data_IF_603780708604
#
_entry.id   IF_603780708604
#
_cell.length_a   1.000
_cell.length_b   1.000
_cell.length_c   1.000
_cell.angle_alpha   90.00
_cell.angle_beta   90.00
_cell.angle_gamma   90.00
#
_symmetry.space_group_name_H-M   'P 1'
#
loop_
_entity.id
_entity.type
_entity.pdbx_description
1 polymer ?
#
# COMPACT_ATOMS: atom_id res chain seq x y z
N UNK A 1 3.72 -20.66 -5.51
CA UNK A 1 3.37 -20.63 -4.51
C UNK A 1 2.14 -20.75 -3.63
N UNK A 2 2.18 -21.97 -2.41
CA UNK A 2 1.08 -22.79 -1.77
C UNK A 2 0.65 -21.40 -1.00
N UNK A 3 -1.07 -21.72 -1.01
CA UNK A 3 -1.80 -20.75 0.00
C UNK A 3 -3.22 -20.48 -0.79
N UNK A 4 -4.28 -20.26 -0.17
CA UNK A 4 -5.73 -19.53 -0.46
C UNK A 4 -5.32 -18.30 -0.33
N UNK A 5 -6.28 -17.56 -1.32
CA UNK A 5 -6.87 -15.88 -0.98
C UNK A 5 -7.04 -15.72 0.43
N UNK A 6 -6.33 -14.70 1.10
CA UNK A 6 -6.60 -14.29 2.71
C UNK A 6 -8.27 -13.60 2.62
N UNK A 7 -8.41 -13.07 1.82
CA UNK A 7 -9.98 -12.36 1.48
C UNK A 7 -11.07 -13.58 1.80
N UNK A 8 -10.72 -14.52 1.07
CA UNK A 8 -11.26 -15.83 1.60
C UNK A 8 -11.77 -16.52 2.83
N UNK A 9 -10.56 -16.56 3.28
CA UNK A 9 -10.61 -17.49 5.02
C UNK A 9 -10.31 -15.89 6.25
N UNK A 10 -10.13 -14.84 5.78
CA UNK A 10 -10.38 -14.18 7.00
C UNK A 10 -11.53 -13.85 7.48
N UNK A 11 -12.41 -13.96 7.00
CA UNK A 11 -13.88 -13.40 7.58
C UNK A 11 -14.46 -14.94 8.37
N UNK A 12 -13.92 -15.62 8.54
CA UNK A 12 -14.17 -16.91 8.84
C UNK A 12 -12.86 -17.18 10.61
N UNK A 13 -11.67 -16.43 11.00
CA UNK A 13 -10.75 -16.16 11.68
C UNK A 13 -11.65 -16.14 12.89
N UNK A 14 -11.44 -16.23 14.12
CA UNK A 14 -11.58 -15.81 15.34
C UNK A 14 -10.77 -14.11 15.36
N UNK A 15 -11.36 -13.75 16.45
CA UNK A 15 -11.08 -11.84 17.08
C UNK A 15 -9.32 -11.76 16.81
N UNK A 16 -8.70 -12.78 17.49
CA UNK A 16 -7.19 -12.54 18.12
C UNK A 16 -6.24 -12.50 16.65
N UNK A 17 -6.87 -13.95 16.10
CA UNK A 17 -6.59 -14.61 14.48
C UNK A 17 -6.71 -13.01 14.06
N UNK A 18 -7.88 -13.02 13.26
CA UNK A 18 -7.89 -11.73 12.54
C UNK A 18 -6.84 -10.57 13.10
N UNK A 19 -6.47 -9.83 14.43
CA UNK A 19 -5.63 -9.10 14.68
C UNK A 19 -4.37 -9.30 14.54
N UNK A 20 -3.88 -10.70 14.62
CA UNK A 20 -2.21 -11.26 14.70
C UNK A 20 -2.45 -10.94 12.42
N UNK A 21 -3.03 -11.24 11.62
CA UNK A 21 -3.02 -11.29 10.48
C UNK A 21 -2.65 -9.59 10.29
N UNK A 22 -3.52 -8.81 10.37
CA UNK A 22 -3.98 -7.63 10.04
C UNK A 22 -2.64 -6.98 10.64
N UNK A 23 -1.98 -6.89 11.60
CA UNK A 23 -0.40 -7.20 11.88
C UNK A 23 0.62 -7.43 11.32
N UNK A 24 0.81 -8.25 10.64
CA UNK A 24 0.87 -8.91 9.43
C UNK A 24 1.45 -8.15 8.04
N UNK A 25 0.25 -7.86 8.03
CA UNK A 25 -0.47 -6.61 6.88
C UNK A 25 0.36 -5.72 6.70
N UNK A 26 -0.07 -4.94 7.96
CA UNK A 26 0.63 -3.89 8.25
C UNK A 26 2.43 -3.81 8.44
N UNK A 27 2.73 -4.79 8.78
CA UNK A 27 4.28 -4.91 8.52
C UNK A 27 5.04 -5.12 7.19
N UNK A 28 3.92 -5.58 6.18
CA UNK A 28 4.20 -5.94 4.63
C UNK A 28 4.01 -4.41 3.89
N UNK A 29 3.01 -3.76 4.44
CA UNK A 29 2.94 -2.17 3.45
C UNK A 29 4.11 -1.71 4.02
N UNK A 30 4.57 -1.70 5.70
CA UNK A 30 6.46 -0.68 5.81
C UNK A 30 7.10 -1.36 5.78
N UNK A 31 7.24 -2.65 4.58
CA UNK A 31 8.17 -3.03 4.15
C UNK A 31 8.86 -2.98 2.91
N UNK A 32 7.27 -2.83 2.09
CA UNK A 32 7.19 -2.01 0.64
C UNK A 32 7.41 -0.79 1.19
N UNK A 33 6.86 0.45 1.78
CA UNK A 33 7.30 1.29 2.18
C UNK A 33 8.48 2.12 2.48
N UNK A 34 9.13 1.07 3.00
CA UNK A 34 10.80 1.53 3.34
C UNK A 34 11.55 1.00 2.40
N UNK A 35 11.54 0.62 1.36
CA UNK A 35 11.91 0.15 0.07
C UNK A 35 13.04 1.26 -0.46
N UNK A 36 14.23 1.23 0.02
CA UNK A 36 15.33 1.80 -0.87
C UNK A 36 15.49 1.72 -1.94
N UNK A 37 14.84 2.60 -2.53
CA UNK A 37 14.84 2.84 -4.74
C UNK A 37 16.28 2.83 -4.60
N UNK A 38 16.67 2.39 -5.96
CA UNK A 38 18.39 2.63 -6.52
C UNK A 38 18.20 3.99 -6.68
N UNK A 39 19.68 4.71 -6.72
CA UNK A 39 19.89 6.05 -7.52
C UNK A 39 19.37 6.48 -8.95
N UNK A 40 19.37 5.17 -9.75
CA UNK A 40 19.21 5.19 -11.21
C UNK A 40 17.54 5.68 -11.43
N UNK A 41 16.80 5.07 -10.17
CA UNK A 41 14.95 5.69 -10.57
C UNK A 41 14.79 6.53 -9.89
N UNK A 42 14.71 7.63 -10.65
CA UNK A 42 14.41 9.01 -10.02
C UNK A 42 13.01 9.35 -10.60
N UNK A 43 12.12 10.56 -9.93
CA UNK A 43 10.99 10.70 -10.63
C UNK A 43 9.98 9.67 -10.24
N UNK A 44 8.78 10.09 -10.57
CA UNK A 44 7.09 8.66 -10.33
C UNK A 44 6.97 7.85 -11.64
N UNK A 45 6.45 6.91 -11.59
CA UNK A 45 6.01 5.82 -12.54
C UNK A 45 6.56 4.36 -12.55
N UNK A 46 6.32 3.65 -13.23
CA UNK A 46 6.78 2.48 -13.08
C UNK A 46 8.09 2.11 -13.34
N UNK A 47 8.35 0.68 -13.08
CA UNK A 47 9.84 0.37 -12.95
C UNK A 47 10.23 -0.27 -14.45
N UNK A 48 11.34 -0.02 -14.83
CA UNK A 48 11.86 -0.05 -16.16
C UNK A 48 13.07 -0.95 -16.53
N UNK A 49 13.74 -1.23 -17.38
CA UNK A 49 15.01 -1.25 -17.83
C UNK A 49 15.76 -0.34 -18.48
N UNK A 50 16.79 0.06 -18.44
CA UNK A 50 17.68 0.79 -19.45
C UNK A 50 18.25 -0.44 -20.61
N UNK A 51 19.07 0.25 -21.55
CA UNK A 51 19.82 -0.71 -22.67
C UNK A 51 21.29 -1.81 -22.46
N UNK A 52 21.21 -1.16 -20.31
CA UNK A 52 22.32 -2.01 -19.68
C UNK A 52 21.54 -3.03 -18.87
N UNK A 53 20.11 -2.99 -19.06
CA UNK A 53 19.49 -3.68 -17.76
C UNK A 53 19.49 -3.36 -16.30
N UNK A 54 19.90 -1.91 -16.43
CA UNK A 54 20.12 -1.23 -15.02
C UNK A 54 18.02 -0.68 -14.78
N UNK A 55 17.62 -0.89 -13.57
CA UNK A 55 16.45 -0.30 -13.15
C UNK A 55 16.68 0.63 -13.38
N UNK A 56 15.47 1.36 -13.78
CA UNK A 56 15.38 2.84 -14.15
C UNK A 56 14.05 2.95 -13.72
N UNK A 57 13.69 4.52 -13.80
CA UNK A 57 12.18 4.95 -13.90
C UNK A 57 11.55 4.68 -14.85
N UNK A 58 10.71 3.71 -15.17
CA UNK A 58 10.15 3.46 -16.17
C UNK A 58 8.42 4.29 -16.86
N UNK A 59 7.81 4.27 -18.01
CA UNK A 59 6.54 4.81 -18.11
C UNK A 59 5.43 4.31 -16.81
N UNK A 60 4.36 5.06 -16.74
CA UNK A 60 3.68 4.64 -15.59
C UNK A 60 2.71 3.59 -16.37
N UNK A 61 2.18 2.36 -15.19
CA UNK A 61 1.28 1.38 -15.81
C UNK A 61 -0.10 1.93 -15.33
N UNK A 62 -0.36 2.84 -14.39
CA UNK A 62 -1.77 3.52 -14.07
C UNK A 62 -1.56 4.96 -14.13
N UNK A 63 -2.86 5.46 -15.03
CA UNK A 63 -2.62 6.78 -15.29
C UNK A 63 -2.62 8.28 -14.21
N UNK A 64 -2.24 7.35 -13.22
CA UNK A 64 -2.34 8.58 -11.92
C UNK A 64 -1.53 8.41 -11.49
N UNK A 65 -0.57 7.44 -11.30
CA UNK A 65 0.81 7.29 -10.07
C UNK A 65 1.74 8.53 -10.31
N UNK A 66 1.58 9.67 -9.56
CA UNK A 66 2.23 10.89 -9.36
C UNK A 66 0.69 11.77 -8.67
N UNK A 67 1.98 12.67 -8.03
CA UNK A 67 1.35 13.93 -7.47
C UNK A 67 0.02 14.34 -8.31
N UNK A 68 -1.51 14.24 -8.35
CA UNK A 68 -2.10 14.25 -9.13
C UNK A 68 -2.73 15.51 -8.86
N UNK A 69 -2.50 16.63 -9.42
CA UNK A 69 -3.88 17.74 -9.12
C UNK A 69 -5.03 17.80 -8.92
N UNK A 70 -5.70 16.42 -9.54
CA UNK A 70 -7.09 16.33 -9.35
C UNK A 70 -7.45 14.44 -9.22
N UNK A 71 -7.52 14.23 -7.51
CA UNK A 71 -8.23 13.49 -7.20
C UNK A 71 -9.72 13.80 -7.06
N UNK A 72 -10.37 13.32 -7.77
CA UNK A 72 -11.84 13.59 -7.70
C UNK A 72 -12.21 12.13 -6.60
N UNK A 73 -12.20 12.22 -5.24
CA UNK A 73 -12.72 11.71 -4.59
C UNK A 73 -14.13 11.18 -4.99
N UNK A 74 -14.74 9.79 -5.83
CA UNK A 74 -15.75 9.35 -6.18
C UNK A 74 -15.95 7.61 -4.94
N UNK A 75 -15.03 7.66 -3.90
CA UNK A 75 -15.44 6.49 -3.15
C UNK A 75 -16.41 6.33 -2.11
N UNK A 76 -16.77 7.33 -1.81
CA UNK A 76 -17.86 7.52 -0.33
C UNK A 76 -17.14 6.85 1.15
N UNK A 77 -16.15 7.02 0.90
CA UNK A 77 -14.51 6.98 2.03
C UNK A 77 -14.29 8.04 2.48
N UNK A 78 -15.29 8.30 3.79
CA UNK A 78 -15.06 9.61 4.21
C UNK A 78 -13.79 9.38 4.49
N UNK A 79 -12.62 9.93 4.55
CA UNK A 79 -11.06 10.08 5.25
C UNK A 79 -11.32 11.58 5.33
N UNK A 80 -10.72 11.81 6.67
CA UNK A 80 -10.49 12.84 7.67
C UNK A 80 -10.37 14.21 6.54
N UNK A 81 -10.80 15.00 6.00
CA UNK A 81 -10.19 16.20 5.40
C UNK A 81 -9.03 16.44 6.08
N UNK A 82 -8.69 16.29 7.26
CA UNK A 82 -7.52 17.48 7.64
C UNK A 82 -6.53 16.39 7.74
N UNK A 83 -6.42 14.88 7.31
CA UNK A 83 -5.29 13.71 7.32
C UNK A 83 -5.13 14.04 5.31
N UNK A 84 -6.27 14.38 4.66
CA UNK A 84 -6.41 14.70 3.35
C UNK A 84 -5.38 16.03 2.75
N UNK A 85 -5.75 16.97 3.98
CA UNK A 85 -4.92 18.27 3.19
C UNK A 85 -3.84 18.01 4.19
N UNK A 86 -2.75 17.43 5.20
CA UNK A 86 -1.20 17.22 5.22
C UNK A 86 -1.01 16.58 4.08
N UNK A 87 -1.69 15.43 3.42
CA UNK A 87 -0.85 14.75 2.69
C UNK A 87 -0.50 15.80 0.97
N UNK A 88 -1.49 16.66 0.93
CA UNK A 88 -1.61 17.84 -0.17
C UNK A 88 -0.63 18.69 0.49
N UNK A 89 -0.04 18.94 1.19
CA UNK A 89 0.60 20.29 1.67
C UNK A 89 2.45 19.92 1.54
N UNK A 90 2.84 18.59 0.52
CA UNK A 90 3.57 18.32 0.44
C UNK A 90 4.10 18.57 -0.93
N UNK A 91 4.28 19.32 -1.40
CA UNK A 91 4.57 19.73 -3.05
C UNK A 91 5.43 18.76 -3.77
N UNK A 92 6.03 17.93 -3.37
CA UNK A 92 6.81 17.04 -3.84
C UNK A 92 6.90 15.93 -2.45
N UNK A 93 5.63 14.99 -1.89
CA UNK A 93 6.20 13.72 -0.99
C UNK A 93 7.37 12.58 -1.46
N UNK A 94 8.13 12.24 -0.70
CA UNK A 94 9.41 11.69 -1.04
C UNK A 94 8.75 10.20 -1.74
N UNK A 95 9.87 9.91 -2.74
CA UNK A 95 9.44 8.53 -3.63
C UNK A 95 9.45 7.40 -2.55
N UNK A 96 8.32 6.49 -2.82
CA UNK A 96 8.54 4.97 -2.53
C UNK A 96 8.36 4.03 -3.06
N UNK A 97 8.32 2.88 -3.12
CA UNK A 97 7.66 2.20 -3.88
C UNK A 97 6.25 1.72 -3.45
N UNK A 98 5.23 1.37 -4.46
CA UNK A 98 3.78 1.59 -3.67
C UNK A 98 3.52 0.20 -5.30
N UNK A 99 2.84 -0.97 -4.23
CA UNK A 99 1.58 -1.98 -4.89
C UNK A 99 0.64 -1.60 -6.14
N UNK A 100 0.08 -0.48 -5.33
CA UNK A 100 -1.32 0.00 -6.45
C UNK A 100 -2.23 -0.57 -6.28
N UNK A 101 -2.19 -1.65 -5.55
CA UNK A 101 -3.51 -2.79 -5.30
C UNK A 101 -3.32 -3.78 -4.06
N UNK A 102 -2.43 -3.16 -3.10
CA UNK A 102 -2.73 -3.70 -2.00
C UNK A 102 -3.07 -4.37 -1.25
N UNK A 103 -4.30 -5.42 -1.37
CA UNK A 103 -5.55 -5.62 -0.57
C UNK A 103 -5.24 -7.31 0.03
N UNK A 104 -6.40 -8.41 0.77
CA UNK A 104 -6.44 -9.24 0.57
C UNK A 104 -6.48 -10.44 -0.44
N UNK A 105 -7.20 -9.46 -1.37
CA UNK A 105 -7.58 -10.71 -2.47
C UNK A 105 -6.23 -10.73 -3.48
N UNK A 106 -5.31 -9.98 -2.98
CA UNK A 106 -3.86 -10.01 -3.70
C UNK A 106 -3.14 -10.85 -2.72
N UNK A 107 -3.20 -11.48 -1.38
CA UNK A 107 -2.43 -12.11 -0.38
C UNK A 107 -2.85 -13.72 -0.64
N UNK A 108 -1.64 -14.32 -0.46
CA UNK A 108 -1.15 -15.70 -0.37
C UNK A 108 -1.14 -15.93 1.04
N UNK A 109 -2.41 -16.93 1.72
CA UNK A 109 -2.55 -17.07 3.21
C UNK A 109 -2.42 -18.71 3.35
N UNK A 110 -1.45 -19.32 4.12
CA UNK A 110 -0.89 -20.49 4.30
C UNK A 110 -1.81 -20.95 5.91
N UNK A 111 -3.02 -21.70 6.14
CA UNK A 111 -3.60 -22.36 7.12
C UNK A 111 -2.68 -22.97 7.74
N UNK A 112 -2.33 -24.15 7.43
CA UNK A 112 -1.27 -24.64 8.07
C UNK A 112 0.03 -23.69 9.09
N UNK A 113 0.92 -23.06 8.48
CA UNK A 113 1.43 -22.03 9.37
C UNK A 113 0.90 -20.96 9.96
N UNK A 114 -0.01 -20.54 9.03
CA UNK A 114 -0.74 -19.48 9.99
C UNK A 114 0.07 -18.20 9.71
N UNK A 115 0.59 -17.59 8.31
CA UNK A 115 1.54 -17.06 7.69
C UNK A 115 1.28 -16.76 6.70
N UNK A 116 0.87 -15.39 5.88
CA UNK A 116 1.03 -14.58 4.69
C UNK A 116 2.32 -15.35 3.70
N UNK A 117 2.29 -15.76 2.57
CA UNK A 117 3.28 -16.85 1.70
C UNK A 117 3.23 -16.17 0.59
N UNK A 118 2.45 -15.11 0.02
CA UNK A 118 2.97 -14.41 -1.09
C UNK A 118 2.02 -13.20 -1.07
N UNK A 119 2.32 -12.26 -2.00
CA UNK A 119 1.91 -10.86 -2.73
C UNK A 119 1.44 -11.21 -3.81
N UNK A 120 0.90 -10.94 -4.26
CA UNK A 120 0.15 -11.18 -5.76
C UNK A 120 -0.31 -10.05 -6.86
N UNK A 121 -0.16 -9.80 -7.95
CA UNK A 121 -0.56 -8.64 -8.81
C UNK A 121 0.29 -7.32 -8.82
N UNK A 122 1.64 -7.79 -9.10
CA UNK A 122 2.22 -6.25 -9.28
C UNK A 122 2.46 -5.48 -10.28
N UNK A 123 1.38 -5.73 -11.39
CA UNK A 123 1.57 -4.96 -12.37
C UNK A 123 1.23 -3.40 -11.90
N UNK A 124 0.28 -3.29 -11.48
CA UNK A 124 0.10 -1.92 -10.89
C UNK A 124 1.27 -1.42 -10.33
N UNK A 125 2.50 -2.17 -9.67
CA UNK A 125 3.71 -1.66 -8.51
C UNK A 125 4.25 -0.24 -9.96
N UNK A 126 4.26 0.77 -8.56
CA UNK A 126 4.87 1.88 -9.67
C UNK A 126 5.86 2.42 -7.76
N UNK A 127 6.72 3.79 -8.57
CA UNK A 127 7.33 4.54 -7.51
C UNK A 127 6.02 5.75 -7.54
N UNK A 128 6.06 5.99 -6.45
CA UNK A 128 4.77 7.04 -6.09
C UNK A 128 5.08 7.56 -4.82
N UNK A 129 4.07 8.32 -4.09
CA UNK A 129 3.98 9.04 -3.01
C UNK A 129 3.34 7.66 -1.72
N UNK A 130 3.65 7.62 -0.40
CA UNK A 130 3.79 5.82 0.30
C UNK A 130 2.19 6.55 0.28
N UNK A 131 1.31 7.21 0.28
CA UNK A 131 -0.11 7.51 0.60
C UNK A 131 -0.74 6.96 -0.68
N UNK A 132 -0.49 6.79 -1.80
CA UNK A 132 -0.79 6.72 -2.66
C UNK A 132 -1.39 4.97 -2.85
N UNK A 133 -0.48 4.49 -2.28
CA UNK A 133 -1.09 2.98 -1.66
C UNK A 133 -2.72 3.21 -0.98
N UNK A 134 -2.84 4.45 -0.21
CA UNK A 134 -3.90 4.14 0.72
C UNK A 134 -5.22 4.08 -0.54
N UNK A 135 -5.04 5.06 -1.17
CA UNK A 135 -5.54 5.67 -2.55
C UNK A 135 -6.12 4.36 -3.31
N UNK A 136 -5.44 3.85 -3.57
CA UNK A 136 -5.70 2.53 -4.67
C UNK A 136 -6.12 1.74 -3.82
N UNK A 137 -6.24 1.16 -2.35
CA UNK A 137 -6.16 -0.33 -1.94
C UNK A 137 -8.17 0.37 -1.54
N UNK A 138 -8.85 1.02 -1.58
CA UNK A 138 -10.19 1.29 -0.40
C UNK A 138 -11.30 0.31 -0.47
N UNK A 139 -10.97 -1.10 -0.88
CA UNK A 139 -11.58 -2.27 -0.82
C UNK A 139 -11.14 -2.75 0.30
N UNK A 140 -11.43 -2.59 1.62
CA UNK A 140 -11.24 -3.60 2.56
C UNK A 140 -10.35 -3.01 4.31
N UNK A 141 -9.90 -2.18 4.16
CA UNK A 141 -9.05 -1.29 5.10
C UNK A 141 -10.62 -1.14 6.20
N UNK A 142 -11.51 -1.43 5.74
CA UNK A 142 -12.52 -1.24 7.20
C UNK A 142 -12.22 -2.68 8.02
N UNK A 143 -11.38 -3.05 7.60
CA UNK A 143 -10.87 -4.01 8.77
C UNK A 143 -9.92 -3.62 9.85
N UNK A 144 -9.33 -3.11 9.47
CA UNK A 144 -7.49 -1.95 10.29
C UNK A 144 -8.11 -1.43 11.37
N UNK A 145 -9.38 -0.61 10.80
CA UNK A 145 -10.37 0.18 11.71
C UNK A 145 -10.26 -1.02 13.18
N UNK A 146 -10.57 -1.84 12.97
CA UNK A 146 -11.22 -2.81 14.30
C UNK A 146 -9.84 -3.59 15.14
N UNK A 147 -8.79 -3.08 14.61
CA UNK A 147 -7.47 -3.45 15.67
C UNK A 147 -7.13 -1.83 15.77
N UNK A 148 -8.46 -0.95 16.28
CA UNK A 148 -7.66 0.23 16.76
C UNK A 148 -7.29 1.44 15.68
N UNK A 149 -7.17 1.03 14.54
CA UNK A 149 -6.84 1.91 13.43
C UNK A 149 -7.22 2.93 12.81
N UNK A 150 -7.97 4.05 13.75
CA UNK A 150 -8.43 5.23 12.99
C UNK A 150 -8.20 6.50 12.36
N UNK A 151 -6.71 6.71 12.42
CA UNK A 151 -6.02 7.63 11.50
C UNK A 151 -4.71 6.53 11.11
N UNK A 152 -4.73 7.18 9.82
CA UNK A 152 -3.49 7.09 9.01
C UNK A 152 -2.35 8.53 9.28
N UNK A 153 -1.53 8.62 10.61
CA UNK A 153 -0.67 9.48 11.04
C UNK A 153 0.42 9.77 9.62
N UNK A 154 0.61 10.57 8.74
CA UNK A 154 1.35 10.91 8.17
C UNK A 154 2.77 12.35 9.02
N UNK A 155 3.75 11.12 9.20
CA UNK A 155 5.10 12.51 10.30
C UNK A 155 6.32 12.38 9.52
N UNK A 156 6.08 13.64 8.28
CA UNK A 156 7.06 13.69 7.22
C UNK A 156 6.66 12.91 6.07
N UNK A 157 7.85 11.82 5.94
CA UNK A 157 8.03 10.53 5.07
C UNK A 157 7.48 9.66 5.27
N UNK A 158 7.31 9.02 6.60
CA UNK A 158 6.70 7.54 7.47
C UNK A 158 4.80 7.75 7.30
N UNK A 159 4.59 6.86 6.97
CA UNK A 159 3.14 6.62 7.10
C UNK A 159 3.79 5.78 9.03
N UNK A 160 3.01 6.42 9.49
CA UNK A 160 2.24 6.01 11.21
C UNK A 160 1.25 5.55 10.76
N UNK A 161 0.87 4.12 11.30
CA UNK A 161 -0.35 3.46 11.56
C UNK A 161 0.02 3.61 12.97
N UNK A 162 -1.04 4.63 13.51
CA UNK A 162 -1.11 4.97 14.75
C UNK A 162 -2.18 3.86 15.76
N UNK A 163 -1.73 3.01 15.80
CA UNK A 163 -2.54 2.16 17.25
C UNK A 163 -2.74 2.78 18.23
N UNK A 164 -4.32 3.68 18.74
CA UNK A 164 -4.56 3.81 20.38
C UNK A 164 -4.27 2.34 21.25
#
# INVERSE_FOLDING_TARGET
MPGTQLDRVFDGFDEEHQLDILRKVVEIYKLIQSYTLPETVRGYGGLGFDESGIIVTGPTTTPCSGPSSQFEDKTGIEMDYETASQVRKTSHPPQSLVHGDLNMYNMLYNPKSHCITAILVLDFAAVAAAADEYFYSPVRLKNLTKVGFKSVCWRGSTMTMCLM
#
